data_IF_338851488275
#
_entry.id   IF_338851488275
#
_cell.length_a   1.000
_cell.length_b   1.000
_cell.length_c   1.000
_cell.angle_alpha   90.00
_cell.angle_beta   90.00
_cell.angle_gamma   90.00
#
_symmetry.space_group_name_H-M   'P 1'
#
loop_
_entity.id
_entity.type
_entity.pdbx_description
1 polymer ?
#
# COMPACT_ATOMS: atom_id res chain seq x y z
N UNK A 1 -23.86 -3.72 9.09
CA UNK A 1 -22.46 -3.62 8.85
C UNK A 1 -21.79 -4.14 7.33
N UNK A 2 -21.27 -2.97 7.36
CA UNK A 2 -20.12 -3.07 6.17
C UNK A 2 -18.59 -3.88 6.60
N UNK A 3 -18.77 -5.01 6.05
CA UNK A 3 -17.92 -5.85 6.25
C UNK A 3 -16.49 -5.42 5.45
N UNK A 4 -14.66 -5.10 5.62
CA UNK A 4 -14.01 -4.86 6.04
C UNK A 4 -13.26 -5.94 5.35
N UNK A 5 -12.28 -5.97 4.42
CA UNK A 5 -11.17 -6.94 4.69
C UNK A 5 -9.91 -6.05 3.95
N UNK A 6 -9.11 -5.93 4.66
CA UNK A 6 -7.84 -5.68 4.83
C UNK A 6 -6.78 -6.63 4.30
N UNK A 7 -5.85 -6.06 3.46
CA UNK A 7 -4.99 -7.22 3.18
C UNK A 7 -3.55 -6.75 3.15
N UNK A 8 -2.30 -7.07 3.17
CA UNK A 8 -1.03 -6.56 3.21
C UNK A 8 -0.27 -7.57 2.50
N UNK A 9 -0.19 -7.33 1.20
CA UNK A 9 0.91 -8.62 0.95
C UNK A 9 2.59 -7.67 0.38
N UNK A 10 3.45 -8.49 0.20
CA UNK A 10 4.51 -7.65 -0.86
C UNK A 10 4.39 -8.34 -2.13
N UNK A 11 4.29 -7.75 -3.10
CA UNK A 11 4.52 -7.67 -4.48
C UNK A 11 6.02 -6.83 -5.27
N UNK A 12 6.56 -8.27 -5.57
CA UNK A 12 8.03 -8.05 -6.18
C UNK A 12 8.04 -7.32 -7.78
N UNK A 13 7.11 -6.51 -7.66
CA UNK A 13 7.34 -5.77 -9.27
C UNK A 13 9.21 -5.27 -9.21
N UNK A 14 9.60 -5.48 -10.61
CA UNK A 14 10.56 -4.80 -11.04
C UNK A 14 10.49 -3.44 -11.73
N UNK A 15 9.42 -2.94 -11.81
CA UNK A 15 9.07 -1.35 -11.84
C UNK A 15 9.39 -0.34 -10.63
N UNK A 16 9.67 0.63 -11.11
CA UNK A 16 10.00 1.93 -10.02
C UNK A 16 8.11 2.35 -9.93
N UNK A 17 7.71 2.16 -8.86
CA UNK A 17 6.58 2.75 -8.45
C UNK A 17 6.52 3.74 -7.14
N UNK A 18 5.95 4.80 -7.22
CA UNK A 18 5.73 5.97 -6.16
C UNK A 18 5.07 5.61 -4.94
N UNK A 19 5.48 5.73 -3.54
CA UNK A 19 5.25 5.36 -2.56
C UNK A 19 3.58 6.36 -2.40
N UNK A 20 3.13 5.61 -1.86
CA UNK A 20 1.29 5.83 -1.77
C UNK A 20 1.64 6.99 -0.74
N UNK A 21 2.40 6.84 0.59
CA UNK A 21 2.29 7.45 1.70
C UNK A 21 3.60 8.88 1.72
N UNK A 22 4.48 8.51 1.50
CA UNK A 22 5.82 9.86 0.84
C UNK A 22 6.54 9.87 -0.11
N UNK A 23 5.33 9.62 -1.39
CA UNK A 23 6.18 9.53 -2.79
C UNK A 23 7.36 9.82 -3.02
N UNK A 24 8.01 8.73 -2.73
CA UNK A 24 9.39 7.95 -2.89
C UNK A 24 9.35 7.23 -4.05
N UNK A 25 10.28 7.43 -4.80
CA UNK A 25 10.03 6.49 -6.04
C UNK A 25 11.02 5.00 -5.57
N UNK A 26 10.68 4.09 -5.51
CA UNK A 26 11.28 2.66 -5.37
C UNK A 26 10.70 1.45 -6.05
N UNK A 27 11.83 0.17 -6.21
CA UNK A 27 11.10 -0.66 -6.80
C UNK A 27 11.18 -2.14 -5.99
N UNK A 28 9.53 -2.59 -5.87
CA UNK A 28 9.32 -3.30 -5.19
C UNK A 28 10.17 -5.10 -4.79
N UNK A 29 10.32 -4.93 -5.57
CA UNK A 29 11.40 -6.15 -6.03
C UNK A 29 12.73 -5.99 -5.03
N UNK A 30 13.00 -4.72 -4.96
CA UNK A 30 14.68 -4.37 -4.30
C UNK A 30 13.87 -4.03 -2.83
N UNK A 31 13.19 -3.41 -2.58
CA UNK A 31 12.41 -3.23 -1.35
C UNK A 31 11.90 -4.55 -0.73
N UNK A 32 12.30 -5.30 0.41
CA UNK A 32 11.79 -6.90 0.72
C UNK A 32 10.65 -6.41 2.06
N UNK A 33 10.53 -5.01 2.76
CA UNK A 33 9.58 -4.33 3.38
C UNK A 33 8.70 -3.99 2.72
N UNK A 34 8.56 -3.69 1.47
CA UNK A 34 7.27 -2.85 0.96
C UNK A 34 6.36 -3.59 0.76
N UNK A 35 4.78 -3.20 0.90
CA UNK A 35 3.75 -3.68 0.96
C UNK A 35 2.53 -2.75 0.10
N UNK A 36 1.77 -4.22 -0.58
CA UNK A 36 0.54 -3.22 -0.96
C UNK A 36 -0.88 -3.52 0.04
N UNK A 37 -1.04 -2.50 0.75
CA UNK A 37 -1.79 -2.27 1.06
C UNK A 37 -3.72 -2.93 -0.12
N UNK A 38 -4.98 -3.48 0.64
CA UNK A 38 -5.59 -3.63 -0.14
C UNK A 38 -6.75 -3.35 0.74
N UNK A 39 -7.81 -2.52 0.48
CA UNK A 39 -9.13 -2.58 1.66
C UNK A 39 -10.34 -2.88 0.59
N UNK A 40 -11.14 -3.86 1.13
CA UNK A 40 -12.29 -3.99 0.37
C UNK A 40 -13.42 -4.15 1.14
N UNK A 41 -14.69 -3.13 1.16
CA UNK A 41 -15.99 -3.32 1.78
C UNK A 41 -16.79 -3.87 0.81
N UNK A 42 -17.95 -4.10 1.28
CA UNK A 42 -19.06 -4.38 0.62
C UNK A 42 -20.31 -3.18 0.15
N UNK A 43 -20.13 -2.46 0.70
CA UNK A 43 -20.91 -1.53 -0.01
C UNK A 43 -19.69 -0.15 -0.36
N UNK A 44 -18.75 -0.65 -0.53
CA UNK A 44 -17.60 0.49 -0.98
C UNK A 44 -16.79 0.17 -2.38
N UNK A 45 -16.39 1.10 -2.87
CA UNK A 45 -15.45 0.19 -3.99
C UNK A 45 -13.87 -0.04 -3.45
N UNK A 46 -13.12 -0.92 -3.72
CA UNK A 46 -12.29 -1.14 -3.30
C UNK A 46 -10.72 -0.05 -3.32
N UNK A 47 -10.16 -0.06 -2.45
CA UNK A 47 -8.78 0.49 -2.29
C UNK A 47 -7.32 -0.21 -2.18
N UNK A 48 -6.50 0.18 -2.97
CA UNK A 48 -5.22 0.25 -2.84
C UNK A 48 -3.62 0.76 -3.18
N UNK A 49 -2.71 0.38 -2.45
CA UNK A 49 -2.40 2.20 -1.76
C UNK A 49 -1.03 1.26 -2.10
N UNK A 50 0.37 1.57 -2.75
CA UNK A 50 1.52 0.93 -2.62
C UNK A 50 2.21 1.41 -1.17
N UNK A 51 3.00 0.84 -0.11
CA UNK A 51 3.78 1.40 0.31
C UNK A 51 5.19 0.97 0.13
N UNK A 52 6.23 2.07 0.79
CA UNK A 52 7.68 1.26 0.88
C UNK A 52 8.02 0.86 1.94
N UNK A 53 9.07 0.11 2.34
CA UNK A 53 9.73 -0.96 3.35
C UNK A 53 9.39 0.16 4.25
N UNK A 54 9.94 1.75 4.74
CA UNK A 54 9.53 2.71 5.73
C UNK A 54 8.21 2.43 6.45
N UNK A 55 7.54 3.30 4.88
CA UNK A 55 6.29 3.82 5.47
C UNK A 55 5.01 2.09 5.84
N UNK A 56 5.53 1.29 5.05
CA UNK A 56 4.93 -0.22 5.50
C UNK A 56 5.11 -0.26 6.82
N UNK A 57 6.28 -0.52 7.74
CA UNK A 57 6.78 -0.03 8.97
C UNK A 57 6.29 0.39 10.02
N UNK A 58 5.84 2.10 9.61
CA UNK A 58 5.32 2.86 10.59
C UNK A 58 3.49 2.28 10.27
N UNK A 59 3.32 1.93 9.30
CA UNK A 59 1.62 2.17 9.56
C UNK A 59 1.43 0.66 10.47
N UNK A 60 2.27 -0.60 10.14
CA UNK A 60 2.08 -1.37 10.88
C UNK A 60 2.00 -1.07 12.41
N UNK A 61 2.99 -0.42 12.78
CA UNK A 61 3.16 0.57 13.78
C UNK A 61 1.97 1.47 14.53
N UNK A 62 1.31 1.31 13.64
CA UNK A 62 0.14 2.39 13.97
C UNK A 62 -0.27 3.80 13.28
N UNK A 63 0.97 4.30 13.18
CA UNK A 63 1.11 5.74 13.02
C UNK A 63 0.39 6.16 12.04
N UNK A 64 -0.07 6.96 11.98
CA UNK A 64 -1.40 7.90 11.18
C UNK A 64 -0.33 8.24 9.90
N UNK A 65 -0.99 8.32 9.03
CA UNK A 65 -0.77 8.44 7.42
C UNK A 65 -1.80 8.35 6.88
N UNK A 66 -1.69 9.51 5.62
CA UNK A 66 -2.22 9.44 4.38
C UNK A 66 -1.79 8.66 2.95
N UNK A 67 -2.56 7.93 2.44
CA UNK A 67 -2.25 7.39 1.67
C UNK A 67 -3.03 7.48 -0.28
N UNK A 68 -2.23 7.52 -0.78
CA UNK A 68 -2.64 7.79 -1.95
C UNK A 68 -2.98 6.16 -2.84
N UNK A 69 -4.20 6.68 -2.78
CA UNK A 69 -4.48 5.23 -4.04
C UNK A 69 -3.96 5.23 -5.56
N UNK A 70 -3.56 4.26 -5.58
CA UNK A 70 -2.62 3.30 -6.78
C UNK A 70 -3.49 3.90 -8.02
N UNK A 71 -2.75 4.93 -9.05
CA UNK A 71 -3.54 4.74 -10.06
C UNK A 71 -3.54 3.81 -11.01
N UNK A 72 -5.05 3.77 -11.46
CA UNK A 72 -5.25 2.44 -12.86
C UNK A 72 -5.18 3.18 -13.87
N UNK A 73 -4.23 3.02 -15.04
CA UNK A 73 -4.53 3.68 -16.19
C UNK A 73 -6.01 2.97 -16.97
#
# INVERSE_FOLDING_TARGET
MANVTVSLKHQPSQRELPCGACGAQFVPAEDSGSRVLSVKGTDQPGFVALMCGGCASKWAYGTAMTLTPVSNP
#
